data_IF_877780506964
#
_entry.id   IF_877780506964
#
_cell.length_a   1.000
_cell.length_b   1.000
_cell.length_c   1.000
_cell.angle_alpha   90.00
_cell.angle_beta   90.00
_cell.angle_gamma   90.00
#
_symmetry.space_group_name_H-M   'P 1'
#
loop_
_entity.id
_entity.type
_entity.pdbx_description
1 polymer ?
#
# COMPACT_ATOMS: atom_id res chain seq x y z
N UNK A 1 4.80 11.02 15.59
CA UNK A 1 4.85 12.54 15.37
C UNK A 1 3.69 12.30 15.10
N UNK A 2 2.48 13.04 15.43
CA UNK A 2 0.83 13.23 15.22
C UNK A 2 0.80 14.58 15.03
N UNK A 3 -0.19 14.84 13.56
CA UNK A 3 -0.68 16.05 13.37
C UNK A 3 -1.75 16.02 12.75
N UNK A 4 -2.74 16.81 13.89
CA UNK A 4 -4.08 16.37 13.94
C UNK A 4 -5.05 17.58 12.66
N UNK A 5 -3.56 17.57 11.41
CA UNK A 5 -4.51 18.20 10.43
C UNK A 5 -4.07 17.86 9.03
N UNK A 6 -4.49 17.41 8.00
CA UNK A 6 -3.36 16.77 6.87
C UNK A 6 -2.36 18.04 6.33
N UNK A 7 -1.07 17.45 6.00
CA UNK A 7 0.11 17.86 5.67
C UNK A 7 -0.16 18.08 4.01
N UNK A 8 0.07 19.85 3.86
CA UNK A 8 -0.25 20.25 2.03
C UNK A 8 1.39 19.90 1.79
N UNK A 9 1.60 19.32 0.69
CA UNK A 9 2.89 18.41 0.22
C UNK A 9 3.18 19.60 -1.29
N UNK A 10 3.65 20.75 -1.56
CA UNK A 10 4.27 21.20 -2.42
C UNK A 10 5.56 20.66 -3.05
N UNK A 11 6.30 20.13 -1.65
CA UNK A 11 7.80 19.56 -2.38
C UNK A 11 7.79 18.74 -2.18
N UNK A 12 9.12 17.90 -1.57
CA UNK A 12 9.64 16.64 -0.92
C UNK A 12 9.47 16.72 0.63
N UNK A 13 9.00 15.21 0.88
CA UNK A 13 8.56 14.92 2.25
C UNK A 13 9.30 13.89 2.30
N UNK A 14 10.16 13.41 3.28
CA UNK A 14 10.74 12.24 3.35
C UNK A 14 11.01 11.82 4.87
N UNK A 15 10.07 10.84 5.14
CA UNK A 15 9.86 10.09 6.60
C UNK A 15 10.90 8.88 6.66
N UNK A 16 11.39 8.62 7.65
CA UNK A 16 12.62 7.82 8.48
C UNK A 16 12.39 6.90 9.34
N UNK A 17 12.76 5.93 9.74
CA UNK A 17 13.15 5.43 10.77
C UNK A 17 13.98 6.96 11.85
N UNK A 18 14.78 7.06 12.94
CA UNK A 18 15.54 7.73 13.80
C UNK A 18 16.96 6.88 13.46
N UNK A 19 17.76 7.41 12.95
CA UNK A 19 19.32 7.20 12.29
C UNK A 19 20.08 6.74 14.09
N UNK A 20 20.37 5.89 13.92
CA UNK A 20 21.51 5.34 14.97
C UNK A 20 22.73 4.95 14.52
N UNK A 21 23.74 4.46 15.05
CA UNK A 21 25.19 4.10 14.89
C UNK A 21 25.01 3.51 13.89
N UNK A 22 26.23 3.37 12.56
CA UNK A 22 26.49 2.03 11.85
C UNK A 22 25.69 2.53 10.79
N UNK A 23 24.81 3.37 10.27
CA UNK A 23 23.79 3.16 9.32
C UNK A 23 22.49 2.23 9.79
N UNK A 24 22.22 2.57 10.51
CA UNK A 24 20.58 1.21 11.27
C UNK A 24 19.76 2.21 11.64
N UNK A 25 18.70 1.95 11.58
CA UNK A 25 17.52 2.95 12.22
C UNK A 25 16.77 2.22 13.43
N UNK A 26 16.32 3.14 13.72
CA UNK A 26 15.42 2.95 14.90
C UNK A 26 13.63 2.71 14.20
N UNK A 27 12.76 2.42 14.48
CA UNK A 27 11.48 2.36 13.65
C UNK A 27 10.87 3.93 14.30
N UNK A 28 10.66 4.27 13.39
CA UNK A 28 9.72 5.71 13.84
C UNK A 28 8.15 5.76 12.92
N UNK A 29 7.51 6.38 14.04
CA UNK A 29 5.46 6.65 13.65
C UNK A 29 5.15 7.49 13.03
N UNK A 30 4.84 7.72 12.44
CA UNK A 30 4.18 8.79 11.71
C UNK A 30 2.68 8.80 11.25
N UNK A 31 1.70 9.30 12.51
CA UNK A 31 0.44 10.00 12.22
C UNK A 31 0.33 11.02 11.69
N UNK A 32 -0.80 11.25 10.14
CA UNK A 32 -1.62 12.39 10.27
C UNK A 32 -2.93 12.08 9.70
N UNK A 33 -4.13 13.18 9.72
CA UNK A 33 -4.71 13.00 9.05
C UNK A 33 -4.79 13.15 7.26
N UNK A 34 -3.61 13.51 7.03
CA UNK A 34 -3.70 12.80 5.61
C UNK A 34 -2.61 13.66 5.37
N UNK A 35 -2.35 13.69 3.84
CA UNK A 35 -0.92 13.97 3.14
C UNK A 35 -1.36 15.01 1.79
N UNK A 36 -2.05 15.93 1.46
CA UNK A 36 -2.64 16.23 0.39
C UNK A 36 -1.10 17.11 -0.30
N UNK A 37 -0.92 16.21 -1.48
CA UNK A 37 0.42 16.83 -2.54
C UNK A 37 -0.29 17.79 -3.46
N UNK A 38 0.24 18.61 -3.44
CA UNK A 38 -0.77 20.00 -3.97
C UNK A 38 -0.14 20.30 -5.62
N UNK A 39 0.73 19.89 -5.46
CA UNK A 39 1.70 20.46 -6.93
C UNK A 39 2.23 19.44 -7.65
N UNK A 40 2.37 19.44 -9.22
CA UNK A 40 3.10 18.44 -10.03
C UNK A 40 4.67 18.36 -9.51
N UNK A 41 5.20 17.17 -9.35
CA UNK A 41 6.16 16.59 -8.85
C UNK A 41 6.64 16.81 -7.51
N UNK A 42 5.61 16.85 -6.54
CA UNK A 42 5.23 16.61 -5.24
C UNK A 42 5.91 15.34 -4.92
N UNK A 43 6.45 15.36 -3.95
CA UNK A 43 7.12 13.88 -3.82
C UNK A 43 7.10 13.70 -2.43
N UNK A 44 5.91 12.42 -2.05
CA UNK A 44 5.83 11.92 -0.48
C UNK A 44 6.83 10.46 -0.59
N UNK A 45 7.65 10.04 0.39
CA UNK A 45 8.57 9.12 0.75
C UNK A 45 9.27 9.07 2.02
N UNK A 46 8.78 7.21 2.33
CA UNK A 46 9.03 6.87 3.74
C UNK A 46 9.80 5.86 2.88
N UNK A 47 10.89 5.81 4.37
CA UNK A 47 11.80 4.24 3.72
C UNK A 47 12.44 4.12 4.86
N UNK A 48 13.56 3.28 5.20
CA UNK A 48 14.51 2.57 5.90
C UNK A 48 13.46 2.93 7.95
N UNK A 49 12.91 1.97 7.84
CA UNK A 49 11.67 1.50 9.08
C UNK A 49 11.07 2.80 9.81
N UNK A 50 9.94 3.20 8.64
CA UNK A 50 9.17 4.05 8.82
C UNK A 50 7.90 3.86 9.08
N UNK A 51 6.94 3.88 9.93
CA UNK A 51 5.64 3.69 9.82
C UNK A 51 4.38 4.66 9.79
N UNK A 52 3.78 4.65 8.61
CA UNK A 52 2.92 5.71 8.48
C UNK A 52 1.56 5.55 8.26
N UNK A 53 1.19 6.16 9.09
CA UNK A 53 -0.59 6.62 9.11
C UNK A 53 -1.37 8.00 8.24
N UNK A 54 -2.18 7.79 7.51
CA UNK A 54 -2.94 9.33 6.90
C UNK A 54 -3.32 8.42 5.49
N UNK A 55 -4.25 9.29 5.46
CA UNK A 55 -4.90 9.09 4.03
C UNK A 55 -4.18 9.71 2.84
N UNK A 56 -3.79 9.83 1.27
CA UNK A 56 -2.95 10.21 0.47
C UNK A 56 -4.10 10.74 -0.87
N UNK A 57 -3.93 12.12 -0.91
CA UNK A 57 -4.97 12.95 -2.18
C UNK A 57 -4.21 13.62 -2.90
N UNK A 58 -3.96 13.38 -4.28
CA UNK A 58 -3.70 14.44 -4.94
C UNK A 58 -4.18 14.55 -6.39
N UNK A 59 -4.47 15.71 -6.77
CA UNK A 59 -4.62 16.22 -8.64
C UNK A 59 -4.04 16.00 -9.35
N UNK A 60 -3.12 16.03 -8.99
CA UNK A 60 -1.29 16.24 -9.73
C UNK A 60 -0.83 14.87 -9.67
N UNK A 61 0.51 15.30 -10.62
CA UNK A 61 1.39 14.39 -10.84
C UNK A 61 2.37 14.32 -10.11
N UNK A 62 1.93 13.87 -9.09
CA UNK A 62 2.99 13.22 -7.28
C UNK A 62 3.52 12.05 -7.13
N UNK A 63 4.60 12.17 -6.56
CA UNK A 63 5.67 10.61 -6.91
C UNK A 63 4.95 10.35 -5.50
N UNK A 64 4.92 8.62 -5.30
CA UNK A 64 4.48 8.32 -3.46
C UNK A 64 6.11 6.82 -3.74
N UNK A 65 6.55 6.94 -2.86
CA UNK A 65 8.03 6.46 -2.85
C UNK A 65 8.03 5.39 -1.21
N UNK A 66 7.44 4.25 -1.25
CA UNK A 66 7.49 3.53 -0.39
C UNK A 66 8.72 2.14 0.11
N UNK A 67 9.37 2.30 1.11
CA UNK A 67 10.32 1.38 1.30
C UNK A 67 11.81 1.60 0.16
N UNK A 68 12.62 0.77 0.47
CA UNK A 68 14.00 1.33 -0.62
C UNK A 68 14.12 -0.61 -1.29
N UNK A 69 14.30 -0.22 -2.99
CA UNK A 69 15.00 -1.22 -3.60
C UNK A 69 16.02 -1.87 -3.03
N UNK A 70 15.99 -3.15 -2.76
CA UNK A 70 16.53 -4.18 -2.46
C UNK A 70 18.20 -3.94 -3.06
N UNK A 71 17.76 -3.88 -4.93
CA UNK A 71 18.82 -3.76 -5.54
C UNK A 71 19.74 -2.83 -5.68
N UNK A 72 19.61 -1.65 -4.92
CA UNK A 72 20.05 -0.54 -5.07
C UNK A 72 20.67 0.07 -4.47
N UNK A 73 20.20 -0.34 -3.33
CA UNK A 73 21.29 0.30 -2.00
C UNK A 73 22.16 -0.67 -1.28
N UNK A 74 23.44 0.08 -1.12
CA UNK A 74 24.79 -0.26 -0.33
C UNK A 74 24.16 0.29 0.88
N UNK A 75 24.52 -1.33 2.21
CA UNK A 75 24.98 -1.08 3.46
C UNK A 75 23.80 -0.92 4.46
N UNK A 76 22.50 -1.04 3.98
CA UNK A 76 21.45 -1.29 5.09
C UNK A 76 21.88 -2.30 6.12
N UNK A 77 22.54 -2.09 7.27
CA UNK A 77 22.38 -3.51 8.23
C UNK A 77 21.38 -3.70 9.04
N UNK A 78 20.45 -4.49 8.46
CA UNK A 78 19.24 -5.04 8.65
C UNK A 78 19.19 -5.94 9.83
N UNK A 79 20.28 -6.75 10.54
CA UNK A 79 20.24 -7.61 11.42
C UNK A 79 19.80 -7.69 12.53
N UNK A 80 19.28 -5.91 12.73
CA UNK A 80 18.97 -5.05 14.21
C UNK A 80 17.38 -5.67 14.15
N UNK A 81 17.26 -7.11 14.80
CA UNK A 81 15.74 -7.24 14.79
C UNK A 81 15.39 -6.74 16.07
N UNK A 82 14.37 -5.55 16.34
CA UNK A 82 13.82 -5.06 17.52
C UNK A 82 12.27 -5.07 17.09
N UNK A 83 11.94 -6.16 18.46
CA UNK A 83 11.00 -7.01 18.53
C UNK A 83 9.76 -5.80 18.01
N UNK A 84 9.72 -4.04 18.27
CA UNK A 84 8.78 -3.17 17.77
C UNK A 84 8.79 -2.86 16.90
N UNK A 85 9.79 -2.77 15.64
CA UNK A 85 9.76 -3.08 14.28
C UNK A 85 9.53 -4.25 13.60
N UNK A 86 9.04 -5.37 14.56
CA UNK A 86 8.24 -6.98 13.83
C UNK A 86 6.79 -6.25 14.19
N UNK A 87 6.66 -5.55 15.22
CA UNK A 87 5.45 -5.13 15.23
C UNK A 87 4.60 -4.00 14.58
N UNK A 88 5.77 -3.12 14.47
CA UNK A 88 5.05 -1.92 13.46
C UNK A 88 5.22 -1.86 11.96
N UNK A 89 6.13 -2.60 11.55
CA UNK A 89 5.92 -2.94 10.21
C UNK A 89 6.08 -4.09 9.38
N UNK A 90 5.70 -5.27 10.22
CA UNK A 90 5.02 -6.43 9.96
C UNK A 90 6.50 -7.01 9.36
N UNK A 91 7.76 -7.09 9.30
CA UNK A 91 8.90 -7.16 8.80
C UNK A 91 9.39 -6.94 7.52
N UNK A 92 8.59 -5.65 7.13
CA UNK A 92 8.90 -5.01 5.97
C UNK A 92 9.74 -3.84 6.42
N UNK A 93 10.20 -3.06 5.25
CA UNK A 93 10.95 -2.08 5.52
C UNK A 93 10.27 -0.45 6.23
N UNK A 94 9.45 -0.30 5.12
CA UNK A 94 8.03 0.46 5.49
C UNK A 94 6.74 -0.43 5.74
N UNK A 95 6.13 0.39 6.99
CA UNK A 95 4.38 -0.03 6.60
C UNK A 95 3.67 1.35 6.11
N UNK A 96 2.67 1.23 5.72
CA UNK A 96 1.82 2.66 5.27
C UNK A 96 0.44 1.77 5.82
N UNK A 97 -0.56 3.50 6.22
CA UNK A 97 -1.89 2.53 6.38
C UNK A 97 -2.51 3.89 5.87
N UNK A 98 -3.60 3.33 5.33
CA UNK A 98 -4.34 4.49 4.23
C UNK A 98 -5.06 4.24 3.11
N UNK A 99 -5.86 5.10 2.50
CA UNK A 99 -6.26 5.11 0.83
C UNK A 99 -5.70 6.21 0.25
N UNK A 100 -5.43 5.61 -1.02
CA UNK A 100 -4.43 7.05 -1.81
C UNK A 100 -5.59 7.26 -3.41
N UNK A 101 -6.18 8.18 -2.58
CA UNK A 101 -6.90 9.05 -3.73
C UNK A 101 -6.26 9.75 -5.01
N UNK A 102 -5.31 9.44 -5.58
CA UNK A 102 -4.18 10.17 -6.19
C UNK A 102 -4.50 9.56 -8.28
N UNK A 103 -5.52 9.52 -8.87
CA UNK A 103 -5.34 9.30 -10.15
C UNK A 103 -4.44 9.48 -11.06
N UNK A 104 -3.74 10.85 -11.05
CA UNK A 104 -2.89 11.53 -11.54
C UNK A 104 -1.25 10.97 -11.33
N UNK A 105 -1.10 10.73 -9.64
CA UNK A 105 0.06 10.36 -9.41
C UNK A 105 0.86 8.80 -9.54
N UNK A 106 1.62 8.68 -9.07
CA UNK A 106 2.46 7.59 -9.24
C UNK A 106 3.48 7.29 -8.28
N UNK A 107 2.92 5.62 -8.14
CA UNK A 107 3.51 5.28 -6.50
C UNK A 107 4.39 4.08 -6.92
N UNK A 108 5.51 3.36 -6.17
CA UNK A 108 6.56 2.65 -5.75
C UNK A 108 6.51 2.33 -4.39
N UNK A 109 6.15 0.98 -4.42
CA UNK A 109 6.60 0.26 -3.53
C UNK A 109 7.51 -0.65 -3.20
N UNK A 110 8.62 -0.71 -2.54
CA UNK A 110 9.73 -1.76 -2.40
C UNK A 110 10.01 -2.11 -1.28
N UNK A 111 9.57 -3.82 -0.49
CA UNK A 111 9.63 -4.01 0.92
C UNK A 111 8.82 -3.69 2.12
N UNK A 112 7.27 -3.30 0.85
CA UNK A 112 6.35 -2.64 1.94
C UNK A 112 5.40 -3.21 2.33
N UNK A 113 4.92 -2.98 3.68
CA UNK A 113 3.50 -3.19 3.86
C UNK A 113 2.49 -2.16 4.17
N UNK A 114 1.37 -2.05 2.83
CA UNK A 114 0.28 -1.28 2.61
C UNK A 114 -0.65 -1.67 3.74
N UNK A 115 -1.11 -1.72 4.46
CA UNK A 115 -2.52 -1.94 4.88
C UNK A 115 -3.57 -0.71 4.38
N UNK A 116 -4.34 -1.51 3.24
CA UNK A 116 -5.10 -0.63 2.52
C UNK A 116 -6.57 -0.51 3.23
N UNK A 117 -6.58 0.80 3.57
CA UNK A 117 -7.81 1.33 4.96
C UNK A 117 -8.39 2.11 3.74
N UNK A 118 -8.68 2.67 2.52
CA UNK A 118 -9.78 3.31 1.64
C UNK A 118 -9.93 2.87 0.44
N UNK A 119 -11.08 3.45 -0.34
CA UNK A 119 -10.49 3.54 -1.30
C UNK A 119 -9.15 4.17 -2.35
N UNK A 120 -8.99 3.62 -3.27
CA UNK A 120 -7.17 3.66 -3.85
C UNK A 120 -7.86 3.85 -5.35
N UNK A 121 -6.99 5.08 -5.60
CA UNK A 121 -6.83 5.68 -7.57
C UNK A 121 -5.35 5.93 -7.21
N UNK A 122 -4.91 5.42 -8.64
CA UNK A 122 -3.55 5.72 -8.90
C UNK A 122 -3.02 5.69 -10.45
N UNK A 123 -2.83 6.73 -11.00
CA UNK A 123 -2.29 6.43 -12.53
C UNK A 123 -1.38 4.92 -12.52
N UNK A 124 -0.57 5.10 -11.36
CA UNK A 124 0.87 3.54 -11.50
C UNK A 124 0.71 3.57 -10.39
N UNK A 125 0.98 2.42 -10.32
CA UNK A 125 1.61 1.03 -8.88
C UNK A 125 2.66 -0.02 -9.57
N UNK A 126 3.95 0.51 -8.76
CA UNK A 126 5.19 -0.17 -8.74
C UNK A 126 5.28 -1.34 -7.48
N UNK A 127 5.40 -2.14 -7.43
CA UNK A 127 5.17 -3.45 -6.15
C UNK A 127 6.19 -4.24 -5.82
N UNK A 128 7.48 -4.49 -5.43
CA UNK A 128 8.42 -5.52 -5.12
C UNK A 128 8.31 -5.67 -4.03
N UNK A 129 8.43 -7.39 -4.01
CA UNK A 129 8.63 -7.40 -2.17
C UNK A 129 7.79 -7.42 -1.20
N UNK A 130 6.45 -7.11 -1.45
CA UNK A 130 5.32 -6.18 -0.95
C UNK A 130 4.50 -6.37 -0.68
N UNK A 131 3.79 -6.51 0.39
CA UNK A 131 2.21 -6.79 0.92
C UNK A 131 1.30 -5.74 0.68
N UNK A 132 0.06 -6.31 0.04
CA UNK A 132 -1.01 -5.22 -0.23
C UNK A 132 -2.13 -5.81 1.03
N UNK A 133 -2.79 -5.62 2.11
CA UNK A 133 -2.81 -5.66 3.03
C UNK A 133 -4.35 -5.19 3.10
N UNK A 134 -5.55 -5.45 2.27
CA UNK A 134 -6.64 -4.80 2.87
C UNK A 134 -7.08 -5.15 4.47
N UNK A 135 -7.44 -3.75 4.77
CA UNK A 135 -8.01 -4.17 6.28
C UNK A 135 -9.36 -3.15 6.35
N UNK A 136 -9.74 -3.27 7.30
CA UNK A 136 -11.69 -3.04 8.29
C UNK A 136 -10.64 -1.97 9.35
N UNK A 137 -9.64 -1.22 9.39
CA UNK A 137 -9.21 -0.65 10.35
C UNK A 137 -10.33 0.36 11.37
N UNK A 138 -11.52 0.77 10.52
CA UNK A 138 -12.85 1.93 10.74
C UNK A 138 -14.17 1.45 10.31
N UNK A 139 -13.78 -0.24 10.07
CA UNK A 139 -15.63 -0.57 9.98
C UNK A 139 -15.99 0.01 8.55
N UNK A 140 -15.02 0.73 7.64
CA UNK A 140 -15.18 1.39 6.61
C UNK A 140 -15.84 0.63 5.22
N UNK A 141 -15.79 -0.83 5.84
CA UNK A 141 -16.31 -1.79 4.83
C UNK A 141 -15.57 -2.51 3.52
N UNK A 142 -15.35 -3.20 1.95
CA UNK A 142 -14.84 -3.61 1.43
C UNK A 142 -14.27 -1.88 0.54
N UNK A 143 -12.64 -2.17 0.05
CA UNK A 143 -11.76 -1.40 -0.82
C UNK A 143 -11.50 -1.46 -2.13
N UNK A 144 -11.57 -0.59 -2.99
CA UNK A 144 -11.05 -0.84 -4.19
C UNK A 144 -9.87 0.22 -4.48
N UNK A 145 -8.48 -1.05 -4.83
CA UNK A 145 -7.40 -0.21 -5.31
C UNK A 145 -7.96 -0.31 -6.88
N UNK A 146 -8.15 0.79 -7.61
CA UNK A 146 -8.15 0.99 -9.18
C UNK A 146 -6.63 1.80 -9.39
N UNK A 147 -5.91 1.20 -10.54
CA UNK A 147 -4.51 1.85 -10.97
C UNK A 147 -5.23 1.55 -12.74
N UNK A 148 -4.16 2.65 -13.33
CA UNK A 148 -3.78 2.92 -14.54
C UNK A 148 -3.14 1.60 -14.72
N UNK A 149 -1.70 1.68 -14.88
CA UNK A 149 -0.93 0.67 -15.01
C UNK A 149 -0.06 -0.03 -13.50
N UNK A 150 -0.04 -1.63 -13.38
CA UNK A 150 0.28 -2.32 -12.63
C UNK A 150 1.48 -2.76 -12.83
N UNK A 151 2.65 -2.59 -12.10
CA UNK A 151 3.82 -3.44 -12.23
C UNK A 151 4.09 -4.17 -10.89
N UNK A 152 3.63 -5.61 -10.51
CA UNK A 152 3.79 -6.37 -9.42
C UNK A 152 4.75 -7.55 -10.05
N UNK A 153 6.15 -7.33 -9.07
CA UNK A 153 6.68 -8.88 -9.07
C UNK A 153 6.50 -9.21 -7.24
N UNK A 154 6.96 -10.26 -6.86
CA UNK A 154 7.34 -10.91 -5.54
C UNK A 154 6.29 -10.49 -5.04
N UNK A 155 4.72 -10.07 -5.06
CA UNK A 155 3.73 -9.06 -4.19
C UNK A 155 2.85 -9.96 -4.08
N UNK A 156 2.60 -9.59 -1.95
CA UNK A 156 0.94 -10.55 -2.13
C UNK A 156 0.12 -9.45 -1.70
N UNK A 157 -0.73 -10.63 -1.95
CA UNK A 157 -2.26 -9.15 -1.95
C UNK A 157 -2.80 -10.17 -0.90
N UNK A 158 -3.78 -9.49 0.01
CA UNK A 158 -4.47 -10.59 1.02
C UNK A 158 -5.69 -9.31 0.78
N UNK A 159 -7.15 -10.29 0.51
CA UNK A 159 -8.36 -9.71 0.59
C UNK A 159 -9.27 -9.78 1.19
N UNK A 160 -10.21 -9.56 1.92
CA UNK A 160 -11.30 -9.65 2.26
C UNK A 160 -12.71 -10.00 1.23
N UNK A 161 -13.39 -10.94 1.68
CA UNK A 161 -14.54 -11.02 1.09
C UNK A 161 -15.50 -11.58 2.02
N UNK A 162 -17.09 -10.98 2.29
CA UNK A 162 -17.98 -11.62 2.52
C UNK A 162 -18.73 -12.41 1.58
N UNK A 163 -18.76 -13.83 1.28
CA UNK A 163 -19.68 -14.44 0.64
C UNK A 163 -20.82 -14.86 1.67
N UNK A 164 -21.60 -14.12 1.78
CA UNK A 164 -23.25 -14.09 2.54
C UNK A 164 -24.10 -13.65 1.12
N UNK A 165 -25.10 -14.50 0.59
CA UNK A 165 -25.83 -14.51 0.02
C UNK A 165 -27.00 -13.22 -0.46
N UNK A 166 -26.38 -12.18 1.02
CA UNK A 166 -27.67 -10.95 0.34
C UNK A 166 -26.40 -9.79 0.11
N UNK A 167 -25.18 -9.70 0.17
CA UNK A 167 -24.01 -9.02 0.13
C UNK A 167 -22.89 -9.24 -0.69
N UNK A 168 -22.94 -10.15 -0.80
CA UNK A 168 -21.43 -11.09 -2.23
C UNK A 168 -20.61 -9.31 -2.51
N UNK A 169 -19.73 -9.05 -1.75
CA UNK A 169 -18.57 -8.12 -1.57
C UNK A 169 -17.40 -8.42 -1.20
N UNK A 170 -16.41 -8.07 -2.20
CA UNK A 170 -15.03 -8.06 -1.61
C UNK A 170 -14.52 -6.85 -1.56
N UNK A 171 -13.05 -6.90 -1.18
CA UNK A 171 -11.94 -6.32 -1.93
C UNK A 171 -11.78 -6.20 -3.05
N UNK A 172 -11.59 -5.29 -3.90
CA UNK A 172 -11.05 -5.21 -4.89
C UNK A 172 -10.05 -4.56 -5.83
N UNK A 173 -8.90 -5.47 -6.66
CA UNK A 173 -7.60 -4.49 -7.36
C UNK A 173 -8.14 -4.28 -8.88
N UNK A 174 -8.65 -3.33 -9.21
CA UNK A 174 -9.18 -3.17 -10.41
C UNK A 174 -7.93 -2.41 -11.28
N UNK A 175 -7.03 -3.32 -12.74
CA UNK A 175 -5.86 -2.52 -13.34
C UNK A 175 -6.75 -2.16 -14.84
N UNK A 176 -6.74 -0.97 -15.37
CA UNK A 176 -7.35 -0.80 -16.51
C UNK A 176 -6.54 -0.60 -17.38
N UNK A 177 -4.84 -0.40 -18.00
CA UNK A 177 -4.55 -0.43 -18.88
C UNK A 177 -3.56 -1.48 -19.21
N UNK A 178 -3.01 -1.92 -18.40
CA UNK A 178 -1.30 -2.70 -18.20
C UNK A 178 -1.40 -3.49 -16.65
N UNK A 179 -1.29 -4.55 -17.05
CA UNK A 179 -0.61 -5.07 -16.05
C UNK A 179 0.05 -6.09 -16.72
N UNK A 180 1.79 -5.93 -15.19
CA UNK A 180 3.01 -6.56 -15.69
C UNK A 180 3.59 -7.46 -14.20
N UNK A 181 4.42 -7.53 -14.61
CA UNK A 181 5.31 -8.39 -13.51
C UNK A 181 5.43 -10.12 -13.59
N UNK A 182 5.95 -10.81 -12.07
CA UNK A 182 5.76 -11.80 -12.12
C UNK A 182 5.95 -12.51 -10.15
N UNK A 183 5.36 -13.86 -9.96
CA UNK A 183 5.70 -14.02 -8.58
C UNK A 183 5.09 -13.68 -7.89
N UNK A 184 3.09 -13.59 -7.68
CA UNK A 184 2.54 -12.96 -6.85
C UNK A 184 1.46 -14.17 -6.33
N UNK A 185 1.08 -13.70 -4.85
CA UNK A 185 0.02 -14.56 -4.45
C UNK A 185 -1.32 -13.62 -3.80
N UNK A 186 -2.20 -14.01 -4.18
CA UNK A 186 -3.30 -13.78 -3.60
C UNK A 186 -3.79 -14.20 -2.56
N UNK A 187 -3.96 -14.10 -1.19
CA UNK A 187 -5.38 -14.68 -0.54
C UNK A 187 -6.17 -14.16 -0.48
N UNK A 188 -7.51 -15.07 0.34
CA UNK A 188 -8.60 -14.06 0.76
C UNK A 188 -9.00 -14.39 2.07
N UNK A 189 -9.34 -13.49 3.20
CA UNK A 189 -9.72 -13.51 4.24
C UNK A 189 -11.46 -13.82 4.07
N UNK A 190 -11.88 -14.56 4.41
CA UNK A 190 -13.22 -14.77 4.66
C UNK A 190 -14.08 -14.77 5.71
N UNK A 191 -14.80 -13.38 5.76
CA UNK A 191 -15.61 -13.07 6.99
C UNK A 191 -16.48 -13.36 7.36
N UNK A 192 -17.38 -14.31 6.00
CA UNK A 192 -18.17 -14.57 6.09
C UNK A 192 -18.82 -15.27 5.00
N UNK A 193 -19.57 -17.16 5.31
CA UNK A 193 -19.80 -18.24 4.57
C UNK A 193 -21.44 -17.59 4.74
N UNK A 194 -21.48 -18.28 3.42
CA UNK A 194 -23.64 -18.36 3.20
C UNK A 194 -23.71 -19.56 3.18
N UNK A 195 -24.88 -20.38 3.92
CA UNK A 195 -25.22 -21.60 3.75
C UNK A 195 -25.73 -22.55 2.56
N UNK A 196 -25.13 -21.93 1.22
CA UNK A 196 -25.39 -22.98 -0.28
C UNK A 196 -24.34 -23.42 -0.80
N UNK A 197 -24.72 -24.54 -1.12
CA UNK A 197 -24.35 -25.28 -2.38
C UNK A 197 -23.82 -25.00 -3.55
N UNK A 198 -24.07 -23.60 -3.80
CA UNK A 198 -24.15 -23.11 -5.08
C UNK A 198 -22.29 -22.65 -5.32
N UNK A 199 -21.92 -23.02 -6.63
CA UNK A 199 -20.29 -22.49 -6.38
C UNK A 199 -20.13 -20.64 -5.85
N UNK A 200 -18.69 -20.35 -5.59
CA UNK A 200 -18.69 -19.17 -5.50
C UNK A 200 -17.67 -18.21 -6.70
N UNK A 201 -18.53 -17.28 -6.76
CA UNK A 201 -18.49 -16.55 -8.03
C UNK A 201 -18.40 -15.05 -7.24
N UNK A 202 -16.88 -14.64 -7.35
CA UNK A 202 -16.21 -13.48 -6.67
C UNK A 202 -15.59 -12.95 -6.97
N UNK A 203 -15.65 -11.67 -7.82
CA UNK A 203 -14.68 -10.51 -8.73
C UNK A 203 -13.48 -10.18 -7.66
N UNK A 204 -12.34 -10.51 -7.48
CA UNK A 204 -11.33 -10.33 -6.74
C UNK A 204 -10.84 -9.01 -7.83
N UNK A 205 -10.05 -9.69 -8.87
CA UNK A 205 -8.94 -8.64 -9.60
C UNK A 205 -9.43 -8.65 -11.20
N UNK A 206 -9.74 -7.48 -11.70
CA UNK A 206 -9.95 -7.33 -12.77
C UNK A 206 -8.74 -6.62 -13.60
N UNK A 207 -8.18 -6.85 -14.72
CA UNK A 207 -7.08 -6.91 -15.78
C UNK A 207 -7.80 -6.19 -17.00
N UNK A 208 -6.95 -5.76 -17.55
CA UNK A 208 -7.05 -5.92 -19.30
C UNK A 208 -7.14 -7.05 -20.08
N UNK A 209 -7.60 -7.03 -21.08
CA UNK A 209 -7.38 -8.15 -22.04
C UNK A 209 -5.87 -8.07 -22.97
N UNK A 210 -5.22 -8.76 -22.88
CA UNK A 210 -3.77 -9.15 -23.75
C UNK A 210 -4.42 -8.52 -25.45
N UNK A 211 -4.49 -7.57 -25.72
CA UNK A 211 -3.83 -7.39 -27.09
C UNK A 211 -3.50 -8.11 -27.88
N UNK A 212 -3.94 -9.27 -28.79
CA UNK A 212 -2.96 -10.26 -29.25
C UNK A 212 -2.71 -9.47 -30.85
#
# INVERSE_FOLDING_TARGET
MYVDKAIELAGTLTLTGTPTENNKYSPAIYMSDGYNMTEDGATLKAQNYAWVNGNIKSDKKASILFGVDQDKEDNLDKTTHIPLATGLLGGFDTSYTGGIDAPAASASMYNTLWRVNGQSALQSLKTRDSLLLFSNIENSGFHTVTVNTLDATNTAVIMRADLSQSVNQSDKLIVKNQLTGSNNSLSVDIQKVGNNNSGLNVDLITAPKRKQ
#
